data_IF_273183503651
#
_entry.id   IF_273183503651
#
_cell.length_a   1.000
_cell.length_b   1.000
_cell.length_c   1.000
_cell.angle_alpha   90.00
_cell.angle_beta   90.00
_cell.angle_gamma   90.00
#
_symmetry.space_group_name_H-M   'P 1'
#
loop_
_entity.id
_entity.type
_entity.pdbx_description
1 polymer ?
#
# COMPACT_ATOMS: atom_id res chain seq x y z
N UNK A 1 -61.02 -37.15 14.73
CA UNK A 1 -60.36 -35.50 14.77
C UNK A 1 -58.38 -35.98 15.18
N UNK A 2 -58.34 -35.15 13.68
CA UNK A 2 -57.05 -34.56 14.01
C UNK A 2 -55.31 -35.19 13.50
N UNK A 3 -55.54 -35.81 12.16
CA UNK A 3 -53.91 -35.66 11.68
C UNK A 3 -54.10 -35.52 10.51
N UNK A 4 -53.45 -33.93 10.95
CA UNK A 4 -53.61 -32.70 9.92
C UNK A 4 -52.23 -31.62 10.12
N UNK A 5 -51.45 -31.82 11.72
CA UNK A 5 -50.94 -30.65 11.65
C UNK A 5 -49.38 -30.87 11.60
N UNK A 6 -49.24 -32.52 11.49
CA UNK A 6 -47.89 -33.01 10.99
C UNK A 6 -47.00 -32.60 9.78
N UNK A 7 -47.78 -32.81 8.47
CA UNK A 7 -47.34 -32.73 7.30
C UNK A 7 -47.20 -30.94 7.37
N UNK A 8 -48.29 -29.73 7.66
CA UNK A 8 -47.91 -28.58 7.47
C UNK A 8 -46.78 -27.91 7.71
N UNK A 9 -46.57 -28.64 8.95
CA UNK A 9 -45.63 -28.12 9.56
C UNK A 9 -43.88 -28.38 8.98
N UNK A 10 -44.13 -29.51 8.08
CA UNK A 10 -42.87 -29.58 7.22
C UNK A 10 -42.56 -29.22 6.00
N UNK A 11 -43.22 -29.07 5.54
CA UNK A 11 -43.65 -27.95 4.25
C UNK A 11 -43.16 -26.66 4.75
N UNK A 12 -43.83 -25.90 5.66
CA UNK A 12 -43.51 -24.84 6.07
C UNK A 12 -42.05 -24.73 6.29
N UNK A 13 -41.53 -25.83 6.34
CA UNK A 13 -39.87 -25.87 6.94
C UNK A 13 -39.13 -26.36 6.27
N UNK A 14 -39.34 -26.85 4.70
CA UNK A 14 -38.74 -27.00 3.76
C UNK A 14 -38.65 -25.53 2.76
N UNK A 15 -39.83 -25.07 2.86
CA UNK A 15 -39.99 -23.68 2.08
C UNK A 15 -39.91 -22.91 2.48
N UNK A 16 -39.16 -22.72 3.66
CA UNK A 16 -38.59 -21.96 4.81
C UNK A 16 -36.85 -22.06 4.53
N UNK A 17 -36.59 -23.24 4.57
CA UNK A 17 -34.98 -23.69 4.17
C UNK A 17 -34.64 -23.17 2.63
N UNK A 18 -35.45 -23.30 1.69
CA UNK A 18 -35.58 -22.72 0.46
C UNK A 18 -35.04 -21.26 0.25
N UNK A 19 -36.37 -20.70 0.78
CA UNK A 19 -35.72 -18.95 0.77
C UNK A 19 -34.84 -18.46 1.50
N UNK A 20 -34.24 -19.34 2.45
CA UNK A 20 -33.26 -19.13 2.85
C UNK A 20 -31.92 -19.44 2.08
N UNK A 21 -31.47 -20.66 1.36
CA UNK A 21 -30.81 -20.73 0.26
C UNK A 21 -30.58 -20.03 -0.74
N UNK A 22 -31.90 -19.79 -1.20
CA UNK A 22 -32.06 -18.29 -2.04
C UNK A 22 -31.46 -17.02 -1.35
N UNK A 23 -31.73 -16.91 -0.38
CA UNK A 23 -31.05 -15.54 0.45
C UNK A 23 -29.10 -15.43 0.60
N UNK A 24 -28.90 -16.86 0.62
CA UNK A 24 -27.54 -16.69 1.05
C UNK A 24 -26.76 -17.01 -0.34
N UNK A 25 -27.45 -17.74 -1.80
CA UNK A 25 -27.14 -17.66 -3.43
C UNK A 25 -26.94 -16.48 -3.30
N UNK A 26 -27.87 -15.19 -3.31
CA UNK A 26 -27.91 -13.39 -3.58
C UNK A 26 -26.96 -12.78 -2.86
N UNK A 27 -26.25 -13.86 -1.96
CA UNK A 27 -25.09 -12.53 -0.78
C UNK A 27 -23.63 -12.72 -2.02
N UNK A 28 -23.27 -11.49 -2.62
CA UNK A 28 -22.11 -11.24 -3.48
C UNK A 28 -20.52 -11.94 -2.18
N UNK A 29 -19.95 -11.98 -2.40
CA UNK A 29 -18.74 -12.52 -1.68
C UNK A 29 -17.64 -11.21 -2.67
N UNK A 30 -17.00 -10.52 -1.70
CA UNK A 30 -16.02 -9.91 -2.41
C UNK A 30 -14.21 -10.94 -2.03
N UNK A 31 -13.70 -10.82 -2.77
CA UNK A 31 -12.49 -11.33 -2.68
C UNK A 31 -11.34 -9.98 -2.42
N UNK A 32 -11.04 -10.67 -1.48
CA UNK A 32 -9.80 -9.43 -0.95
C UNK A 32 -8.74 -10.04 -0.17
N UNK A 33 -7.45 -8.96 -0.04
CA UNK A 33 -6.27 -9.81 0.76
C UNK A 33 -6.14 -8.75 1.58
N UNK A 34 -5.63 -9.28 2.84
CA UNK A 34 -4.66 -8.05 4.09
C UNK A 34 -3.72 -8.81 3.95
N UNK A 35 -2.25 -8.12 4.30
CA UNK A 35 -1.55 -8.54 4.65
C UNK A 35 -0.90 -7.51 5.63
N UNK A 36 -0.58 -7.96 6.98
CA UNK A 36 0.17 -7.08 8.12
C UNK A 36 1.65 -6.91 7.73
N UNK A 37 2.52 -6.17 7.84
CA UNK A 37 4.05 -5.75 8.07
C UNK A 37 4.66 -5.48 9.06
N UNK A 38 4.74 -6.39 10.07
CA UNK A 38 5.51 -5.77 11.63
C UNK A 38 6.80 -6.09 11.51
N UNK A 39 7.49 -5.06 11.86
CA UNK A 39 8.65 -5.14 11.66
C UNK A 39 10.06 -6.02 10.50
N UNK A 40 9.37 -5.85 9.41
CA UNK A 40 9.55 -6.46 8.45
C UNK A 40 11.24 -5.80 7.96
N UNK A 41 12.11 -7.02 7.37
CA UNK A 41 13.37 -6.26 6.98
C UNK A 41 13.06 -5.75 5.81
N UNK A 42 13.68 -4.77 5.63
CA UNK A 42 13.93 -3.93 4.19
C UNK A 42 14.90 -4.36 3.65
N UNK A 43 15.61 -4.39 2.14
CA UNK A 43 16.65 -5.15 1.53
C UNK A 43 16.98 -4.10 0.56
N UNK A 44 18.56 -3.96 0.92
CA UNK A 44 18.98 -2.41 0.29
C UNK A 44 18.68 -2.89 -1.21
N UNK A 45 18.54 -2.19 -2.15
CA UNK A 45 18.18 -2.49 -3.71
C UNK A 45 18.89 -0.70 -3.76
N UNK A 46 20.48 -0.76 -4.56
CA UNK A 46 21.30 0.21 -5.28
C UNK A 46 21.37 1.43 -3.85
N UNK A 47 20.37 2.43 -3.61
CA UNK A 47 20.85 3.38 -3.11
C UNK A 47 19.59 3.31 -2.42
N UNK A 48 18.86 2.41 -1.92
CA UNK A 48 17.42 2.53 -1.86
C UNK A 48 16.88 1.71 -0.86
N UNK A 49 15.92 1.30 -0.10
CA UNK A 49 15.68 0.07 0.60
C UNK A 49 13.83 -0.03 -0.01
N UNK A 50 13.86 -1.54 -0.12
CA UNK A 50 12.55 -2.04 -0.51
C UNK A 50 12.05 -2.74 0.40
N UNK A 51 10.64 -2.55 0.68
CA UNK A 51 10.06 -3.44 1.12
C UNK A 51 8.75 -4.82 0.43
N UNK A 52 9.16 -5.71 -0.12
CA UNK A 52 8.08 -6.47 -0.96
C UNK A 52 6.58 -6.28 -0.45
N UNK A 53 5.78 -6.25 -0.67
CA UNK A 53 4.30 -6.33 -0.54
C UNK A 53 3.88 -7.66 -0.91
N UNK A 54 2.66 -7.92 -0.76
CA UNK A 54 1.82 -9.38 -1.24
C UNK A 54 1.75 -9.06 -3.06
N UNK A 55 2.12 -10.23 -3.04
CA UNK A 55 1.50 -10.78 -4.51
C UNK A 55 0.06 -10.88 -4.94
N UNK A 56 -0.68 -10.47 -4.60
CA UNK A 56 -2.21 -10.93 -5.34
C UNK A 56 -2.65 -10.17 -6.36
N UNK A 57 -3.44 -10.06 -7.02
CA UNK A 57 -3.85 -9.83 -8.17
C UNK A 57 -5.14 -9.10 -7.89
N UNK A 58 -5.09 -7.61 -8.52
CA UNK A 58 -6.35 -6.75 -8.92
C UNK A 58 -7.29 -7.13 -10.29
N UNK A 59 -8.71 -7.40 -9.48
CA UNK A 59 -9.56 -7.39 -11.06
C UNK A 59 -10.35 -6.36 -10.86
N UNK A 60 -10.39 -5.54 -11.87
CA UNK A 60 -11.16 -4.27 -12.07
C UNK A 60 -12.02 -5.35 -13.05
N UNK A 61 -13.73 -5.11 -12.57
CA UNK A 61 -14.78 -5.39 -13.21
C UNK A 61 -14.99 -4.59 -14.58
N UNK A 62 -15.19 -5.03 -15.76
CA UNK A 62 -15.39 -4.26 -17.31
C UNK A 62 -16.15 -3.28 -16.66
N UNK A 63 -15.28 -2.19 -17.59
CA UNK A 63 -16.35 -0.48 -17.86
C UNK A 63 -17.77 -0.28 -17.64
N UNK A 64 -18.62 -1.52 -18.16
CA UNK A 64 -19.90 -1.29 -18.52
C UNK A 64 -20.60 -1.73 -17.19
N UNK A 65 -20.17 -2.27 -16.30
CA UNK A 65 -20.33 -3.07 -15.33
C UNK A 65 -20.40 -2.28 -13.82
N UNK A 66 -21.86 -1.73 -13.16
CA UNK A 66 -21.60 -0.78 -12.40
C UNK A 66 -21.14 -1.40 -10.83
N UNK A 67 -21.01 -2.97 -10.81
CA UNK A 67 -20.14 -3.63 -9.94
C UNK A 67 -19.02 -3.56 -9.79
N UNK A 68 -18.92 -3.02 -8.27
CA UNK A 68 -17.49 -2.54 -7.59
C UNK A 68 -16.36 -2.12 -8.13
N UNK A 69 -15.19 -1.58 -7.51
CA UNK A 69 -14.29 -0.88 -7.55
C UNK A 69 -13.31 -1.90 -6.66
N UNK A 70 -12.35 -1.97 -7.96
CA UNK A 70 -10.74 -2.67 -6.76
C UNK A 70 -10.12 -1.63 -6.77
N UNK A 71 -9.24 -1.73 -5.68
CA UNK A 71 -8.57 -1.03 -5.09
C UNK A 71 -7.65 -1.92 -3.90
N UNK A 72 -6.15 -1.04 -4.15
CA UNK A 72 -4.93 -1.49 -2.70
C UNK A 72 -5.01 -0.27 -1.95
N UNK A 73 -5.51 -0.23 -0.37
CA UNK A 73 -5.78 0.05 0.40
C UNK A 73 -4.26 0.13 1.22
N UNK A 74 -3.38 0.93 1.84
CA UNK A 74 -2.75 1.46 3.03
C UNK A 74 -3.37 1.18 4.45
N UNK A 75 -3.26 0.79 5.18
CA UNK A 75 -3.83 1.26 6.38
C UNK A 75 -2.88 1.54 7.63
N UNK A 76 -2.51 2.39 8.55
CA UNK A 76 -2.04 2.85 9.64
C UNK A 76 -0.60 2.40 9.24
N UNK A 77 -0.05 3.47 7.70
CA UNK A 77 1.46 3.33 7.60
C UNK A 77 2.15 4.29 8.58
N UNK A 78 3.21 3.47 9.33
CA UNK A 78 3.80 4.85 10.51
C UNK A 78 5.41 4.41 10.33
N UNK A 79 6.07 5.47 9.61
CA UNK A 79 7.64 5.17 9.70
C UNK A 79 8.27 5.56 10.60
N UNK A 80 9.20 5.05 11.45
CA UNK A 80 10.04 5.43 12.04
C UNK A 80 11.13 5.57 12.69
N UNK A 81 11.79 6.56 12.61
CA UNK A 81 13.39 7.11 12.39
C UNK A 81 14.28 6.80 14.32
N UNK A 82 15.46 6.49 14.03
CA UNK A 82 16.20 6.67 15.49
C UNK A 82 16.24 8.06 15.96
N UNK A 83 16.51 8.98 17.16
CA UNK A 83 16.88 9.84 17.56
C UNK A 83 18.03 10.58 17.04
N UNK A 84 19.01 9.01 16.78
CA UNK A 84 20.68 9.72 15.66
C UNK A 84 20.48 10.01 14.89
N UNK A 85 19.24 9.48 13.86
CA UNK A 85 19.14 10.02 12.60
C UNK A 85 18.47 11.35 12.49
N UNK A 86 17.38 11.40 13.87
CA UNK A 86 17.06 12.90 13.62
C UNK A 86 17.42 13.83 13.81
N UNK A 87 18.64 13.77 14.81
CA UNK A 87 19.73 14.93 15.30
C UNK A 87 20.65 15.29 14.19
N UNK A 88 21.06 14.05 14.01
CA UNK A 88 22.32 14.47 12.37
C UNK A 88 21.33 15.53 11.33
N UNK A 89 20.25 15.66 11.50
CA UNK A 89 20.10 16.91 10.32
C UNK A 89 18.85 18.04 11.43
N UNK A 90 19.51 18.90 12.30
CA UNK A 90 18.95 19.21 12.77
C UNK A 90 18.03 20.83 12.43
N UNK A 91 18.46 21.46 10.92
CA UNK A 91 18.90 22.68 10.68
C UNK A 91 18.04 22.40 9.47
N UNK A 92 17.32 21.22 9.00
CA UNK A 92 16.39 21.63 7.85
C UNK A 92 15.19 21.08 8.20
N UNK A 93 14.53 21.92 8.15
CA UNK A 93 13.16 21.93 9.04
C UNK A 93 12.00 21.68 7.88
N UNK A 94 12.49 21.55 6.76
CA UNK A 94 11.42 20.67 5.82
C UNK A 94 11.43 19.69 4.69
N UNK A 95 13.29 18.86 5.09
CA UNK A 95 13.92 17.65 4.55
C UNK A 95 14.22 17.08 5.32
N UNK A 96 15.02 16.86 6.43
CA UNK A 96 15.58 15.83 7.00
C UNK A 96 14.71 14.63 7.27
N UNK A 97 13.68 14.23 6.72
CA UNK A 97 12.99 13.72 7.03
C UNK A 97 11.80 13.01 5.78
N UNK A 98 12.01 13.16 4.47
CA UNK A 98 11.16 13.30 3.31
C UNK A 98 11.55 11.67 3.32
N UNK A 99 10.46 10.50 3.22
CA UNK A 99 10.29 9.17 3.05
C UNK A 99 9.19 9.57 1.79
N UNK A 100 9.66 9.38 0.49
CA UNK A 100 8.92 8.62 -0.74
C UNK A 100 8.14 7.94 -0.85
N UNK A 101 7.22 7.23 -1.52
CA UNK A 101 6.63 5.93 -1.54
C UNK A 101 6.10 5.88 -3.23
N UNK A 102 6.45 5.24 -4.18
CA UNK A 102 6.67 5.49 -5.41
C UNK A 102 5.47 3.74 -5.45
N UNK A 103 4.44 4.34 -6.41
CA UNK A 103 3.75 2.97 -6.80
C UNK A 103 3.86 3.22 -8.68
N UNK A 104 4.01 1.96 -9.34
CA UNK A 104 4.32 1.66 -10.23
C UNK A 104 3.97 0.17 -10.74
N UNK A 105 3.39 -0.15 -12.21
CA UNK A 105 3.23 -1.12 -13.01
C UNK A 105 4.66 -2.22 -13.07
N UNK A 106 4.54 -3.29 -12.46
CA UNK A 106 5.84 -4.47 -12.91
C UNK A 106 6.43 -4.21 -14.32
N UNK A 107 5.46 -3.72 -15.39
CA UNK A 107 5.93 -3.06 -16.56
C UNK A 107 7.01 -2.19 -17.16
N UNK A 108 6.22 -0.88 -15.78
CA UNK A 108 7.19 0.12 -15.87
C UNK A 108 8.25 0.71 -14.96
N UNK A 109 8.85 -0.88 -14.13
CA UNK A 109 9.69 -0.75 -13.30
C UNK A 109 11.26 -0.27 -13.73
N UNK A 110 11.24 0.16 -15.12
CA UNK A 110 12.30 0.57 -16.18
C UNK A 110 12.13 2.53 -15.84
N UNK A 111 11.19 2.91 -15.56
CA UNK A 111 10.70 3.83 -15.65
C UNK A 111 11.23 4.88 -13.91
N UNK A 112 11.79 3.33 -13.24
CA UNK A 112 12.15 4.57 -12.18
C UNK A 112 13.72 4.09 -12.06
N UNK A 113 14.63 5.19 -11.24
CA UNK A 113 15.46 4.97 -10.83
C UNK A 113 16.60 5.32 -12.12
N UNK A 114 17.76 5.52 -12.28
CA UNK A 114 18.97 6.39 -12.97
C UNK A 114 20.38 5.65 -12.97
N UNK A 115 20.54 5.70 -14.54
CA UNK A 115 22.16 5.49 -14.18
C UNK A 115 23.56 6.27 -14.37
N UNK A 116 24.49 7.50 -13.91
CA UNK A 116 25.09 8.28 -14.51
C UNK A 116 26.20 7.77 -15.48
N UNK A 117 26.48 6.16 -15.21
CA UNK A 117 27.59 5.36 -16.20
C UNK A 117 27.25 4.29 -16.40
N UNK A 118 25.74 4.03 -16.46
CA UNK A 118 25.45 2.57 -17.25
C UNK A 118 25.82 1.33 -15.80
N UNK A 119 24.64 0.56 -16.29
CA UNK A 119 25.23 -1.11 -14.97
C UNK A 119 24.09 -1.15 -14.03
N UNK A 120 24.43 -0.98 -12.47
CA UNK A 120 23.48 -1.02 -12.00
C UNK A 120 22.52 0.64 -11.83
N UNK A 121 21.11 0.69 -11.20
CA UNK A 121 20.27 1.66 -11.44
C UNK A 121 19.84 2.15 -10.10
N UNK A 122 20.53 3.11 -9.87
CA UNK A 122 20.35 3.69 -8.38
C UNK A 122 18.62 4.46 -8.75
N UNK A 123 17.90 3.60 -7.38
CA UNK A 123 16.95 4.17 -7.47
C UNK A 123 16.71 5.85 -6.96
N UNK A 124 17.15 6.34 -6.12
CA UNK A 124 16.97 7.60 -5.20
C UNK A 124 18.62 8.40 -6.34
N UNK A 125 18.03 9.54 -6.77
CA UNK A 125 19.29 10.63 -7.04
C UNK A 125 20.33 10.83 -6.54
N UNK A 126 21.70 10.17 -6.52
CA UNK A 126 22.87 10.62 -6.36
C UNK A 126 23.32 12.36 -6.65
N UNK A 127 24.60 12.57 -5.81
CA UNK A 127 25.08 13.71 -6.45
C UNK A 127 25.40 13.95 -8.02
N UNK A 128 26.14 13.41 -8.46
CA UNK A 128 26.51 12.68 -9.93
C UNK A 128 25.28 12.24 -10.66
N UNK A 129 24.23 12.15 -10.48
CA UNK A 129 22.99 11.49 -11.37
C UNK A 129 22.15 13.00 -10.92
N UNK A 130 22.45 14.07 -10.35
CA UNK A 130 21.77 15.56 -9.98
C UNK A 130 22.34 16.31 -11.08
N UNK A 131 23.75 16.23 -11.25
CA UNK A 131 24.77 17.02 -12.42
C UNK A 131 24.33 16.25 -13.97
N UNK A 132 24.04 15.21 -13.99
CA UNK A 132 23.85 14.58 -15.29
C UNK A 132 22.56 14.67 -15.85
N UNK A 133 21.58 14.41 -15.25
CA UNK A 133 19.69 14.07 -15.61
C UNK A 133 19.01 15.40 -14.79
N UNK A 134 19.67 16.03 -13.60
CA UNK A 134 18.85 17.00 -13.44
C UNK A 134 18.07 16.39 -12.19
N UNK A 135 17.86 15.54 -12.03
CA UNK A 135 17.27 15.20 -10.49
C UNK A 135 17.78 15.65 -9.87
N UNK A 136 16.29 15.52 -8.30
CA UNK A 136 17.14 16.15 -6.71
C UNK A 136 17.53 15.33 -6.31
N UNK A 137 18.66 15.71 -5.61
CA UNK A 137 19.24 15.08 -5.11
C UNK A 137 18.40 14.26 -3.55
N UNK A 138 18.98 12.95 -3.14
CA UNK A 138 17.90 12.26 -1.91
C UNK A 138 16.51 11.64 -2.60
N UNK A 139 15.84 12.53 -3.82
CA UNK A 139 14.77 12.00 -3.99
C UNK A 139 14.41 10.76 -5.27
N UNK A 140 13.58 10.28 -5.43
CA UNK A 140 13.24 8.84 -6.12
C UNK A 140 13.47 9.34 -7.95
N UNK A 141 14.17 8.78 -8.21
CA UNK A 141 14.15 9.45 -9.84
C UNK A 141 12.96 8.41 -10.44
N UNK A 142 12.36 9.38 -11.08
CA UNK A 142 11.08 8.97 -11.72
C UNK A 142 11.00 9.38 -13.16
N UNK A 143 10.93 8.74 -14.31
CA UNK A 143 10.40 8.69 -15.82
C UNK A 143 9.05 9.07 -15.75
N UNK A 144 8.15 10.04 -16.28
CA UNK A 144 7.23 9.72 -16.49
C UNK A 144 6.79 8.57 -17.62
N UNK A 145 5.41 7.95 -17.54
CA UNK A 145 5.42 6.81 -18.51
C UNK A 145 4.56 7.98 -20.07
N UNK A 146 5.38 7.32 -21.28
CA UNK A 146 4.31 7.49 -22.46
C UNK A 146 3.00 8.17 -22.87
N UNK A 147 2.06 7.28 -22.27
CA UNK A 147 1.25 7.00 -22.08
C UNK A 147 0.16 8.11 -20.88
N UNK A 148 0.72 8.37 -19.86
CA UNK A 148 0.29 8.81 -18.81
C UNK A 148 1.62 9.75 -18.21
N UNK A 149 1.37 10.93 -18.05
CA UNK A 149 2.72 12.22 -17.38
C UNK A 149 2.48 11.79 -15.87
N UNK A 150 1.49 11.87 -15.26
CA UNK A 150 1.48 11.18 -13.86
C UNK A 150 1.42 9.75 -13.13
N UNK A 151 1.92 9.22 -14.09
CA UNK A 151 2.37 7.87 -13.95
C UNK A 151 3.84 7.56 -14.24
N UNK A 152 4.41 6.85 -13.06
CA UNK A 152 4.29 6.31 -11.86
C UNK A 152 4.02 7.09 -10.34
N UNK A 153 3.19 7.05 -9.58
CA UNK A 153 2.96 8.05 -8.48
C UNK A 153 3.79 7.96 -7.67
N UNK A 154 4.02 8.89 -6.72
CA UNK A 154 5.04 9.57 -5.87
C UNK A 154 4.27 9.99 -4.67
N UNK A 155 4.43 9.68 -3.90
CA UNK A 155 3.95 10.31 -2.43
C UNK A 155 5.17 10.57 -1.38
N UNK A 156 4.63 11.86 -1.13
CA UNK A 156 5.63 12.85 -0.35
C UNK A 156 4.94 12.66 0.90
N UNK A 157 6.07 11.83 1.70
CA UNK A 157 5.77 11.72 3.74
C UNK A 157 6.68 12.32 4.29
N UNK A 158 6.87 13.28 5.07
CA UNK A 158 7.74 14.32 5.60
C UNK A 158 7.55 13.76 7.22
N UNK A 159 8.58 13.57 8.38
CA UNK A 159 8.63 13.06 9.56
C UNK A 159 8.19 14.68 9.95
N UNK A 160 7.19 14.70 10.88
CA UNK A 160 6.86 15.84 11.93
C UNK A 160 7.94 16.03 12.72
N UNK A 161 8.43 17.54 12.91
CA UNK A 161 9.29 17.64 14.16
C UNK A 161 8.39 17.35 15.60
N UNK A 162 9.22 16.25 16.36
CA UNK A 162 9.36 16.28 17.35
C UNK A 162 8.28 15.45 17.77
N UNK A 163 8.34 14.01 17.60
CA UNK A 163 7.73 13.50 19.05
C UNK A 163 9.18 12.46 19.00
N UNK A 164 9.95 12.95 20.52
CA UNK A 164 11.00 12.66 21.03
C UNK A 164 10.85 11.25 21.72
N UNK A 165 11.07 10.11 21.63
CA UNK A 165 11.20 9.27 22.01
C UNK A 165 12.30 9.29 22.73
N UNK A 166 12.37 9.57 23.73
CA UNK A 166 13.09 9.36 25.16
C UNK A 166 12.52 8.04 25.54
N UNK A 167 13.32 6.88 25.77
CA UNK A 167 12.86 5.29 26.30
C UNK A 167 12.39 6.04 27.78
N UNK A 168 11.60 5.30 27.99
CA UNK A 168 10.73 3.84 29.01
C UNK A 168 9.35 4.11 28.94
N UNK A 169 9.07 3.14 28.97
CA UNK A 169 7.59 2.68 29.35
C UNK A 169 6.94 2.70 27.96
N UNK A 170 6.47 1.09 27.63
CA UNK A 170 4.87 0.39 27.48
C UNK A 170 3.84 1.87 27.59
N UNK A 171 3.20 1.84 26.52
CA UNK A 171 1.83 2.67 26.21
C UNK A 171 1.09 2.24 24.53
N UNK A 172 0.01 1.71 24.58
CA UNK A 172 -0.38 1.53 23.52
C UNK A 172 -1.12 2.37 22.78
N UNK A 173 -1.23 2.91 22.07
CA UNK A 173 -2.06 3.87 21.44
C UNK A 173 -3.28 2.85 20.26
N UNK A 174 -4.70 2.70 21.26
CA UNK A 174 -5.42 2.62 20.43
C UNK A 174 -5.92 4.02 19.38
N UNK A 175 -6.53 3.78 18.73
CA UNK A 175 -7.48 4.82 18.00
C UNK A 175 -8.79 4.14 17.42
N UNK A 176 -10.06 4.96 17.68
CA UNK A 176 -10.91 5.07 17.41
C UNK A 176 -11.45 5.29 16.12
#
# INVERSE_FOLDING_TARGET
MGFASSTSNQCAILISLFYVGLFISALRSAEASIHIYDRDPVREVGTAYLLSGGSEGVTAPAPRSHAGRSYIRFENITFWRSKEAADQHPNMAYSSGLVQVIIFEAADRDNIGGSAYGGQRSICCTSDLAKLEGCKQGEVIRTSSPTDNNWPVVVNVHFRETQRHEGDGEDSVEKS
#
